data_IF_072598992437
#
_entry.id   IF_072598992437
#
_cell.length_a   1.000
_cell.length_b   1.000
_cell.length_c   1.000
_cell.angle_alpha   90.00
_cell.angle_beta   90.00
_cell.angle_gamma   90.00
#
_symmetry.space_group_name_H-M   'P 1'
#
loop_
_entity.id
_entity.type
_entity.pdbx_description
1 polymer ?
#
# COMPACT_ATOMS: atom_id res chain seq x y z
N UNK A 1 -6.89 -1.28 16.95
CA UNK A 1 -6.98 -1.99 15.42
C UNK A 1 -8.55 -1.48 14.36
N UNK A 2 -8.33 -0.44 13.70
CA UNK A 2 -9.40 -0.03 13.07
C UNK A 2 -9.04 -1.19 12.00
N UNK A 3 -10.35 -1.94 11.91
CA UNK A 3 -11.24 -2.19 10.72
C UNK A 3 -11.06 -1.57 9.86
N UNK A 4 -9.81 -0.92 8.65
CA UNK A 4 -9.76 -0.37 7.32
C UNK A 4 -10.69 -0.96 6.60
N UNK A 5 -11.81 -0.95 6.81
CA UNK A 5 -13.11 -1.38 5.49
C UNK A 5 -12.17 -1.53 4.00
N UNK A 6 -12.06 -2.84 4.04
CA UNK A 6 -11.17 -2.93 2.41
C UNK A 6 -11.76 -2.23 1.23
N UNK A 7 -10.73 -1.49 0.08
CA UNK A 7 -11.40 -0.24 -0.24
C UNK A 7 -12.01 -1.00 -1.60
N UNK A 8 -12.00 -2.24 -1.93
CA UNK A 8 -12.11 -2.68 -2.95
C UNK A 8 -12.89 -4.40 -2.09
N UNK A 9 -13.87 -5.08 -2.24
CA UNK A 9 -14.19 -6.00 -2.05
C UNK A 9 -13.57 -7.37 -2.39
N UNK A 10 -12.83 -7.22 -2.57
CA UNK A 10 -11.60 -8.39 -3.97
C UNK A 10 -10.29 -7.81 -3.53
N UNK A 11 -10.15 -6.95 -2.43
CA UNK A 11 -8.66 -6.68 -2.33
C UNK A 11 -7.69 -7.51 -1.26
N UNK A 12 -6.78 -8.14 -1.07
CA UNK A 12 -6.01 -8.67 -0.16
C UNK A 12 -5.34 -8.19 0.42
N UNK A 13 -5.41 -8.54 2.06
CA UNK A 13 -4.17 -8.13 2.62
C UNK A 13 -2.79 -8.52 2.31
N UNK A 14 -1.56 -7.63 2.48
CA UNK A 14 -0.62 -8.14 1.95
C UNK A 14 0.56 -7.80 3.09
N UNK A 15 1.52 -8.82 3.39
CA UNK A 15 2.56 -8.98 4.55
C UNK A 15 3.32 -8.10 4.02
N UNK A 16 4.06 -6.67 4.42
CA UNK A 16 5.02 -6.37 3.96
C UNK A 16 6.46 -7.00 3.90
N UNK A 17 6.92 -5.87 3.02
CA UNK A 17 8.84 -6.87 2.92
C UNK A 17 9.88 -6.08 3.87
N UNK A 18 9.51 -4.30 3.90
CA UNK A 18 10.30 -3.86 4.59
C UNK A 18 9.71 -3.81 5.85
N UNK A 19 10.58 -3.28 7.33
CA UNK A 19 10.33 -3.39 8.56
C UNK A 19 9.71 -1.56 8.47
N UNK A 20 8.78 -1.19 9.17
CA UNK A 20 8.28 0.58 9.41
C UNK A 20 8.48 0.12 11.62
N UNK A 21 8.34 1.78 11.17
CA UNK A 21 8.57 2.19 12.52
C UNK A 21 6.76 2.20 13.19
N UNK A 22 6.02 2.40 12.37
CA UNK A 22 4.62 2.81 12.38
C UNK A 22 3.73 1.22 11.82
N UNK A 23 2.94 1.40 12.88
CA UNK A 23 1.99 0.68 12.25
C UNK A 23 0.81 0.84 11.11
N UNK A 24 0.80 -0.64 10.21
CA UNK A 24 0.93 -0.06 8.51
C UNK A 24 -0.46 -1.29 7.94
N UNK A 25 -0.84 -0.83 7.17
CA UNK A 25 -1.71 -2.24 6.31
C UNK A 25 -1.56 -1.64 4.54
N UNK A 26 -1.51 -3.04 4.47
CA UNK A 26 -1.16 -2.70 3.01
C UNK A 26 -1.92 -3.95 2.43
N UNK A 27 -2.54 -2.82 1.32
CA UNK A 27 -3.82 -3.88 0.56
C UNK A 27 -3.56 -4.45 -1.44
N UNK A 28 -3.17 -5.47 -1.48
CA UNK A 28 -3.14 -5.36 -2.69
C UNK A 28 -4.94 -5.79 -4.04
N UNK A 29 -5.41 -5.03 -4.94
CA UNK A 29 -6.23 -4.98 -5.68
C UNK A 29 -6.22 -5.74 -7.21
N UNK A 30 -6.69 -6.31 -7.81
CA UNK A 30 -6.72 -6.64 -9.46
C UNK A 30 -7.82 -6.14 -9.97
N UNK A 31 -7.89 -4.44 -10.76
CA UNK A 31 -8.68 -4.25 -11.34
C UNK A 31 -9.03 -4.85 -12.54
N UNK A 32 -9.84 -4.86 -13.27
CA UNK A 32 -10.37 -5.54 -14.59
C UNK A 32 -9.63 -5.19 -15.95
N UNK A 33 -8.99 -3.99 -15.50
CA UNK A 33 -8.35 -2.99 -17.01
C UNK A 33 -6.86 -3.78 -17.23
N UNK A 34 -6.74 -4.93 -16.36
CA UNK A 34 -5.44 -5.18 -16.14
C UNK A 34 -4.21 -4.80 -15.43
N UNK A 35 -4.88 -4.12 -14.43
CA UNK A 35 -3.38 -3.48 -13.39
C UNK A 35 -3.73 -4.39 -12.16
N UNK A 36 -3.02 -4.12 -11.55
CA UNK A 36 -2.59 -4.17 -9.78
C UNK A 36 -2.68 -2.79 -8.82
N UNK A 37 -3.55 -2.49 -7.89
CA UNK A 37 -3.01 -1.70 -7.08
C UNK A 37 -2.91 -2.15 -5.74
N UNK A 38 -2.34 -1.55 -5.81
CA UNK A 38 -1.34 -1.32 -4.12
C UNK A 38 -2.02 -0.22 -3.21
N UNK A 39 -2.16 -0.50 -1.42
CA UNK A 39 -2.51 1.01 -1.16
C UNK A 39 -2.14 0.57 -0.11
N UNK A 40 -1.17 1.80 0.75
CA UNK A 40 -0.18 1.51 2.06
C UNK A 40 -1.56 3.00 2.64
N UNK A 41 -1.42 1.88 4.20
CA UNK A 41 -2.25 2.82 5.02
C UNK A 41 -1.21 3.03 5.93
N UNK A 42 -1.02 4.07 6.59
CA UNK A 42 -0.20 4.36 7.88
C UNK A 42 -1.15 5.14 8.84
N UNK A 43 -1.08 4.74 10.28
CA UNK A 43 -1.63 5.57 10.89
C UNK A 43 -0.57 6.62 11.77
N UNK A 44 -0.86 7.87 11.82
CA UNK A 44 -0.04 9.20 12.15
C UNK A 44 0.29 8.80 13.83
N UNK A 45 1.19 9.47 14.43
CA UNK A 45 1.90 9.72 15.42
C UNK A 45 0.41 10.26 15.88
N UNK A 46 0.11 9.53 17.43
CA UNK A 46 -1.23 9.95 17.83
C UNK A 46 -2.41 9.87 18.18
N UNK A 47 -2.95 8.61 16.80
CA UNK A 47 -3.68 8.28 16.25
C UNK A 47 -4.90 9.09 15.55
N UNK A 48 -4.19 10.62 15.24
CA UNK A 48 -5.49 11.67 14.81
C UNK A 48 -5.36 11.80 13.30
N UNK A 49 -4.32 11.27 12.43
CA UNK A 49 -3.89 10.94 11.20
C UNK A 49 -3.76 10.20 10.38
N UNK A 50 -4.46 9.85 9.49
CA UNK A 50 -4.31 8.74 8.00
C UNK A 50 -3.72 9.16 6.96
N UNK A 51 -2.52 8.82 6.97
CA UNK A 51 -1.36 8.81 5.46
C UNK A 51 -1.96 7.40 4.62
N UNK A 52 -2.65 7.97 3.39
CA UNK A 52 -2.38 6.74 2.53
C UNK A 52 -1.93 7.10 1.25
N UNK A 53 -0.70 6.18 0.43
CA UNK A 53 -0.51 6.27 -0.67
C UNK A 53 -1.08 5.17 -1.60
N UNK A 54 -1.68 4.99 -2.65
CA UNK A 54 -1.93 4.41 -3.94
C UNK A 54 -0.47 4.27 -5.20
N UNK A 55 -0.51 3.15 -5.34
CA UNK A 55 0.48 2.51 -6.76
C UNK A 55 -0.46 1.81 -7.40
N UNK A 56 -0.61 2.38 -9.28
CA UNK A 56 -1.11 0.88 -10.55
C UNK A 56 -0.03 0.58 -10.77
N UNK A 57 0.36 -0.59 -11.18
CA UNK A 57 0.76 -1.20 -12.26
C UNK A 57 0.24 -1.94 -13.10
N UNK A 58 0.82 -1.57 -14.85
CA UNK A 58 0.49 -2.95 -15.66
C UNK A 58 1.17 -4.18 -15.13
N UNK A 59 0.00 -5.21 -15.41
CA UNK A 59 0.09 -6.66 -14.81
C UNK A 59 0.66 -7.32 -16.49
N UNK A 60 1.26 -7.93 -16.14
CA UNK A 60 1.40 -8.57 -17.36
C UNK A 60 0.22 -9.55 -17.56
N UNK A 61 0.18 -10.20 -18.88
CA UNK A 61 -1.36 -11.31 -19.25
C UNK A 61 -0.68 -12.72 -18.28
N UNK A 62 -1.44 -13.47 -17.95
CA UNK A 62 -1.33 -14.38 -16.67
C UNK A 62 -0.63 -14.19 -15.33
N UNK A 63 -0.37 -13.45 -15.10
CA UNK A 63 0.08 -13.01 -13.63
C UNK A 63 -1.00 -12.54 -12.56
N UNK A 64 -0.38 -13.27 -11.72
CA UNK A 64 -1.65 -12.95 -10.47
C UNK A 64 -0.99 -12.00 -9.72
N UNK A 65 -1.97 -11.36 -8.37
CA UNK A 65 -1.42 -10.34 -7.53
C UNK A 65 -0.25 -11.00 -6.82
N UNK A 66 0.05 -12.03 -6.20
CA UNK A 66 0.59 -12.20 -5.27
C UNK A 66 2.21 -12.65 -6.56
N UNK A 67 2.15 -12.75 -7.61
CA UNK A 67 2.95 -12.96 -8.47
C UNK A 67 3.94 -11.62 -8.84
N UNK A 68 2.97 -10.46 -9.03
CA UNK A 68 3.40 -9.33 -9.08
C UNK A 68 4.05 -8.55 -7.86
N UNK A 69 3.50 -8.75 -6.92
CA UNK A 69 4.39 -8.43 -5.53
C UNK A 69 5.08 -8.94 -5.04
N UNK A 70 5.16 -10.23 -5.27
CA UNK A 70 6.48 -11.15 -4.64
C UNK A 70 7.56 -10.73 -6.05
N UNK A 71 7.29 -9.85 -6.88
CA UNK A 71 8.47 -9.68 -8.04
C UNK A 71 8.65 -8.00 -7.80
N UNK A 72 7.78 -7.22 -7.35
CA UNK A 72 7.88 -6.04 -7.14
C UNK A 72 7.75 -5.45 -5.51
N UNK A 73 7.63 -5.90 -4.97
CA UNK A 73 6.72 -5.70 -3.36
C UNK A 73 7.79 -4.54 -2.63
N UNK A 74 9.18 -5.30 -2.81
CA UNK A 74 9.86 -3.94 -1.66
C UNK A 74 9.78 -2.37 -2.69
N UNK A 75 10.09 -2.57 -4.27
CA UNK A 75 9.60 -1.25 -4.71
C UNK A 75 8.45 -0.27 -4.89
N UNK A 76 7.72 -1.36 -4.68
CA UNK A 76 6.07 -0.98 -4.31
C UNK A 76 5.99 -0.27 -2.89
N UNK A 77 6.56 -0.62 -1.71
CA UNK A 77 6.31 -0.43 -0.20
C UNK A 77 7.58 0.84 -0.60
N UNK A 78 8.79 0.85 -0.69
CA UNK A 78 9.30 2.34 -0.58
C UNK A 78 8.66 3.47 -1.27
N UNK A 79 7.89 2.73 -2.11
CA UNK A 79 7.75 4.35 -3.40
C UNK A 79 6.49 4.61 -2.59
N UNK A 80 5.45 3.89 -2.18
CA UNK A 80 4.29 4.03 -1.36
C UNK A 80 4.67 5.09 -0.25
N UNK A 81 5.57 4.34 0.12
CA UNK A 81 6.36 5.21 1.99
C UNK A 81 6.86 6.22 1.68
N UNK A 82 7.67 6.28 0.98
CA UNK A 82 8.13 7.67 0.56
C UNK A 82 7.35 9.09 -0.05
N UNK A 83 6.34 8.87 -0.33
CA UNK A 83 5.60 9.61 -0.56
C UNK A 83 4.33 9.90 0.59
N UNK A 84 3.80 8.70 1.52
CA UNK A 84 3.91 9.19 3.05
C UNK A 84 4.38 9.85 3.55
N UNK A 85 5.83 9.78 3.77
CA UNK A 85 7.01 10.53 4.83
C UNK A 85 7.10 11.72 4.06
N UNK A 86 7.10 12.29 2.84
CA UNK A 86 7.25 13.24 2.14
C UNK A 86 6.19 14.16 2.60
N UNK A 87 5.36 13.49 3.06
CA UNK A 87 3.53 14.60 3.50
C UNK A 87 3.49 14.52 5.37
N UNK A 88 4.17 13.62 5.98
CA UNK A 88 4.28 13.43 7.07
C UNK A 88 5.09 14.74 7.61
N UNK A 89 7.03 14.44 7.22
CA UNK A 89 7.77 15.63 7.07
C UNK A 89 7.03 16.82 7.01
N UNK A 90 6.63 17.40 6.00
CA UNK A 90 5.98 18.62 5.93
C UNK A 90 5.13 19.17 7.08
N UNK A 91 4.12 18.06 8.02
CA UNK A 91 3.54 18.30 8.61
C UNK A 91 4.30 18.72 9.77
N UNK A 92 5.55 18.22 9.84
CA UNK A 92 5.87 18.37 11.29
C UNK A 92 6.50 19.81 11.18
N UNK A 93 7.21 20.60 9.94
CA UNK A 93 7.66 21.69 9.79
C UNK A 93 6.88 23.05 10.89
#
# INVERSE_FOLDING_TARGET
>A
MFEWEILYPSAIELSPYNDYEQEIALYGDRLGNGQAVFDLFIEGEWHTELYWASVSLGVPGGSTMTDVYEAYGDNIERFLYSIIQINIDRHDE
#
